data_IF_843158758080
#
_entry.id   IF_843158758080
#
_cell.length_a   1.000
_cell.length_b   1.000
_cell.length_c   1.000
_cell.angle_alpha   90.00
_cell.angle_beta   90.00
_cell.angle_gamma   90.00
#
_symmetry.space_group_name_H-M   'P 1'
#
loop_
_entity.id
_entity.type
_entity.pdbx_description
1 polymer ?
#
# COMPACT_ATOMS: atom_id res chain seq x y z
N UNK A 1 -25.12 -20.91 -10.17
CA UNK A 1 -23.96 -21.43 -11.24
C UNK A 1 -24.55 -20.43 -12.01
N UNK A 2 -25.39 -19.65 -12.84
CA UNK A 2 -25.18 -19.08 -13.75
C UNK A 2 -24.39 -17.17 -13.31
N UNK A 3 -25.30 -17.40 -12.17
CA UNK A 3 -24.68 -16.02 -11.57
C UNK A 3 -23.26 -15.56 -11.06
N UNK A 4 -22.63 -16.79 -10.73
CA UNK A 4 -21.24 -16.69 -10.59
C UNK A 4 -20.81 -16.29 -12.04
N UNK A 5 -21.31 -16.75 -12.84
CA UNK A 5 -20.43 -16.31 -13.92
C UNK A 5 -20.50 -14.75 -14.41
N UNK A 6 -22.00 -14.87 -14.40
CA UNK A 6 -22.12 -13.20 -14.96
C UNK A 6 -21.14 -12.64 -13.75
N UNK A 7 -21.25 -12.58 -12.48
CA UNK A 7 -20.69 -11.79 -11.78
C UNK A 7 -18.57 -11.61 -12.14
N UNK A 8 -18.31 -12.71 -12.61
CA UNK A 8 -16.85 -12.74 -12.88
C UNK A 8 -16.84 -12.01 -14.24
N UNK A 9 -17.70 -12.09 -15.11
CA UNK A 9 -17.63 -11.40 -16.22
C UNK A 9 -18.11 -9.58 -16.14
N UNK A 10 -18.70 -9.34 -15.35
CA UNK A 10 -18.57 -7.75 -15.36
C UNK A 10 -17.56 -7.45 -14.65
N UNK A 11 -16.67 -8.32 -13.83
CA UNK A 11 -15.37 -7.64 -13.10
C UNK A 11 -14.24 -7.91 -13.73
N UNK A 12 -14.27 -7.53 -15.10
CA UNK A 12 -13.06 -7.63 -15.68
C UNK A 12 -12.48 -5.86 -15.89
N UNK A 13 -11.54 -5.53 -15.12
CA UNK A 13 -11.55 -4.48 -15.16
C UNK A 13 -10.65 -3.73 -16.21
N UNK A 14 -10.33 -2.95 -16.86
CA UNK A 14 -9.81 -2.53 -17.77
C UNK A 14 -8.42 -2.40 -17.15
N UNK A 15 -7.52 -2.83 -17.90
CA UNK A 15 -5.91 -2.75 -17.85
C UNK A 15 -5.78 -0.87 -18.37
N UNK A 16 -5.30 -0.32 -16.68
CA UNK A 16 -5.11 0.98 -17.38
C UNK A 16 -3.17 0.61 -17.49
N UNK A 17 -2.65 1.08 -18.85
CA UNK A 17 -1.49 1.10 -18.89
C UNK A 17 -0.99 2.76 -17.90
N UNK A 18 0.29 2.55 -17.36
CA UNK A 18 0.63 3.54 -16.57
C UNK A 18 2.19 3.32 -16.54
N UNK A 19 2.70 4.01 -16.90
CA UNK A 19 4.28 4.09 -16.63
C UNK A 19 4.78 4.01 -15.40
N UNK A 20 3.99 5.35 -14.88
CA UNK A 20 4.60 6.17 -13.72
C UNK A 20 3.59 6.19 -12.65
N UNK A 21 3.58 5.88 -11.35
CA UNK A 21 2.64 5.88 -10.45
C UNK A 21 3.11 6.42 -9.09
N UNK A 22 2.31 6.02 -7.73
CA UNK A 22 2.61 6.48 -6.61
C UNK A 22 2.19 5.12 -5.93
N UNK A 23 3.21 5.37 -4.77
CA UNK A 23 3.34 4.37 -4.05
C UNK A 23 2.99 4.63 -2.61
N UNK A 24 1.64 4.32 -1.97
CA UNK A 24 2.03 4.98 -0.90
C UNK A 24 1.06 3.95 0.27
N UNK A 25 2.29 4.38 1.25
CA UNK A 25 2.47 3.09 2.25
C UNK A 25 2.27 3.86 3.75
N UNK A 26 0.78 3.30 4.04
CA UNK A 26 0.53 3.82 5.36
C UNK A 26 0.52 3.02 6.73
N UNK A 27 1.31 2.88 7.53
CA UNK A 27 2.43 1.98 8.15
C UNK A 27 2.25 1.89 10.00
N UNK A 28 1.02 1.94 10.54
CA UNK A 28 1.06 1.82 12.03
C UNK A 28 1.80 0.76 12.46
N UNK A 29 1.53 1.10 14.11
CA UNK A 29 2.05 0.16 14.66
C UNK A 29 1.47 -1.25 14.53
N UNK A 30 0.57 -1.48 14.17
CA UNK A 30 -0.40 -2.48 13.87
C UNK A 30 -0.66 -3.40 12.38
N UNK A 31 -0.53 -2.46 11.36
CA UNK A 31 -0.50 -3.18 10.20
C UNK A 31 0.08 -2.08 8.90
N UNK A 32 0.07 -2.26 8.09
CA UNK A 32 0.45 -1.73 6.98
C UNK A 32 0.35 -2.21 5.78
N UNK A 33 -0.50 -0.67 4.97
CA UNK A 33 -1.27 -0.83 3.92
C UNK A 33 -0.72 0.11 2.80
N UNK A 34 -0.58 -0.81 2.00
CA UNK A 34 0.07 0.01 0.37
C UNK A 34 -0.64 -0.18 -0.60
N UNK A 35 -0.85 0.95 -1.26
CA UNK A 35 -1.64 1.61 -2.32
C UNK A 35 -0.88 2.02 -3.24
N UNK A 36 -1.07 1.30 -4.52
CA UNK A 36 -0.70 2.12 -5.53
C UNK A 36 -1.38 2.78 -6.63
N UNK A 37 -1.33 4.38 -7.06
CA UNK A 37 -2.39 5.00 -7.43
C UNK A 37 -1.37 5.34 -8.98
N UNK A 38 -1.92 5.90 -10.08
CA UNK A 38 -1.49 6.85 -10.71
C UNK A 38 -0.64 8.02 -10.60
N UNK A 39 -0.22 9.02 -11.60
CA UNK A 39 0.05 10.32 -10.98
C UNK A 39 -1.56 11.33 -10.24
N UNK A 40 -2.54 10.68 -11.01
CA UNK A 40 -3.51 11.77 -10.63
C UNK A 40 -4.50 11.51 -9.09
N UNK A 41 -3.57 10.30 -8.82
CA UNK A 41 -4.28 9.81 -7.80
C UNK A 41 -5.20 8.61 -7.39
N UNK A 42 -5.90 8.22 -8.68
CA UNK A 42 -6.48 6.74 -8.86
C UNK A 42 -5.84 5.52 -8.36
N UNK A 43 -6.44 4.59 -7.29
CA UNK A 43 -5.83 3.27 -7.02
C UNK A 43 -6.20 2.78 -7.95
N UNK A 44 -4.99 1.64 -8.41
CA UNK A 44 -4.60 1.08 -9.31
C UNK A 44 -4.90 -0.71 -8.81
N UNK A 45 -3.86 -0.85 -7.43
CA UNK A 45 -4.02 -1.62 -6.57
C UNK A 45 -3.25 -1.35 -5.29
N UNK A 46 -4.06 -2.12 -4.25
CA UNK A 46 -3.77 -1.90 -2.67
C UNK A 46 -3.80 -3.10 -2.28
N UNK A 47 -3.07 -3.47 -1.25
CA UNK A 47 -2.70 -4.56 -0.36
C UNK A 47 -2.86 -4.34 0.92
N UNK A 48 -2.72 -4.88 1.72
CA UNK A 48 -2.25 -4.73 3.38
C UNK A 48 -1.88 -6.31 3.73
N UNK A 49 -1.22 -5.89 5.17
CA UNK A 49 -1.06 -7.84 5.62
C UNK A 49 -2.15 -7.85 6.68
N UNK A 50 -3.25 -7.32 6.83
CA UNK A 50 -4.52 -8.26 6.99
C UNK A 50 -4.97 -8.28 5.93
N UNK A 51 -5.29 -7.91 4.45
CA UNK A 51 -5.67 -8.19 3.43
C UNK A 51 -4.86 -9.76 2.87
N UNK A 52 -3.60 -9.95 3.22
CA UNK A 52 -2.76 -11.53 2.75
C UNK A 52 -3.48 -12.58 4.07
N UNK A 53 -4.28 -11.86 4.94
CA UNK A 53 -4.10 -13.43 5.87
C UNK A 53 -3.43 -13.17 7.28
N UNK A 54 -2.37 -12.23 7.57
CA UNK A 54 -1.94 -12.01 8.51
C UNK A 54 -2.96 -11.29 9.83
N UNK A 55 -2.96 -11.77 11.29
CA UNK A 55 -3.83 -11.41 12.09
C UNK A 55 -3.43 -10.89 13.41
N UNK A 56 -4.00 -10.22 13.85
CA UNK A 56 -3.39 -9.37 15.60
C UNK A 56 -2.01 -8.89 14.97
N UNK A 57 -1.26 -8.79 15.98
CA UNK A 57 0.05 -7.84 15.79
C UNK A 57 1.06 -8.44 14.92
N UNK A 58 0.82 -9.91 14.54
CA UNK A 58 1.49 -10.07 12.83
C UNK A 58 1.38 -9.20 11.75
N UNK A 59 0.16 -8.37 12.02
CA UNK A 59 0.09 -7.44 10.96
C UNK A 59 0.90 -6.58 11.03
N UNK A 60 1.79 -5.90 12.04
CA UNK A 60 2.80 -5.09 12.29
C UNK A 60 4.17 -5.21 12.43
N UNK A 61 3.99 -6.74 11.50
CA UNK A 61 5.69 -7.21 11.62
C UNK A 61 5.83 -6.56 10.20
N UNK A 62 7.76 -6.20 10.21
CA UNK A 62 8.40 -5.88 8.71
C UNK A 62 8.09 -7.13 7.81
N UNK A 63 8.29 -8.17 7.76
CA UNK A 63 7.38 -9.21 6.97
C UNK A 63 6.48 -9.07 6.68
N UNK A 64 5.44 -8.52 7.16
CA UNK A 64 4.01 -8.47 6.30
C UNK A 64 3.90 -7.31 5.57
N UNK A 65 4.72 -6.94 6.29
CA UNK A 65 4.67 -5.02 5.27
C UNK A 65 5.35 -5.92 3.75
N UNK A 66 6.77 -6.09 3.71
CA UNK A 66 6.77 -6.54 2.57
C UNK A 66 6.04 -7.22 1.61
N UNK A 67 5.61 -7.88 1.90
CA UNK A 67 4.40 -9.14 1.46
C UNK A 67 3.56 -8.68 0.97
N UNK A 68 2.90 -7.17 1.59
CA UNK A 68 2.17 -6.65 1.16
C UNK A 68 2.39 -5.44 0.36
N UNK A 69 3.38 -5.09 0.41
CA UNK A 69 4.32 -4.00 -0.80
C UNK A 69 4.10 -4.78 -2.20
N UNK A 70 5.10 -5.91 -1.97
CA UNK A 70 5.39 -6.75 -3.06
C UNK A 70 3.85 -7.57 -3.98
N UNK A 71 2.48 -7.36 -3.39
CA UNK A 71 1.64 -8.17 -3.87
C UNK A 71 1.11 -6.90 -4.66
N UNK A 72 0.68 -5.60 -3.72
CA UNK A 72 0.16 -4.50 -4.49
C UNK A 72 1.31 -4.34 -5.97
N UNK A 73 2.47 -4.44 -5.61
CA UNK A 73 3.24 -3.62 -6.81
C UNK A 73 3.04 -4.83 -7.99
N UNK A 74 3.33 -5.95 -7.65
CA UNK A 74 3.20 -7.14 -8.45
C UNK A 74 1.92 -6.91 -9.78
N UNK A 75 0.71 -6.17 -9.21
CA UNK A 75 -0.27 -6.15 -9.26
C UNK A 75 -0.30 -4.79 -10.20
N UNK A 76 0.54 -3.91 -9.84
CA UNK A 76 0.60 -2.68 -10.33
C UNK A 76 1.54 -2.91 -11.68
N UNK A 77 2.51 -3.71 -11.95
CA UNK A 77 3.46 -4.12 -13.07
C UNK A 77 2.53 -4.69 -14.27
N UNK A 78 1.33 -5.71 -13.52
CA UNK A 78 0.29 -6.16 -14.71
C UNK A 78 -0.05 -4.70 -15.65
N UNK A 79 -0.30 -3.79 -14.59
CA UNK A 79 -1.01 -2.23 -15.46
C UNK A 79 0.62 -1.24 -16.49
N UNK A 80 1.57 -2.17 -16.09
CA UNK A 80 2.54 -1.60 -16.98
C UNK A 80 3.87 -0.35 -16.28
N UNK A 81 3.36 -0.33 -14.83
CA UNK A 81 4.17 0.18 -13.92
C UNK A 81 5.96 0.15 -13.94
N UNK A 82 6.76 1.37 -14.18
CA UNK A 82 8.34 0.96 -14.35
C UNK A 82 8.74 1.63 -13.06
N UNK A 83 8.09 3.07 -13.08
CA UNK A 83 8.66 4.44 -12.18
C UNK A 83 7.95 4.60 -11.12
N UNK A 84 8.10 4.50 -9.82
CA UNK A 84 7.35 5.28 -8.83
C UNK A 84 7.51 6.03 -7.85
N UNK A 85 6.99 6.83 -7.59
CA UNK A 85 7.44 7.94 -6.42
C UNK A 85 7.01 6.99 -5.17
N UNK A 86 7.40 7.19 -4.05
CA UNK A 86 6.69 6.37 -3.02
C UNK A 86 6.43 7.54 -1.69
N UNK A 87 5.51 7.64 -1.19
CA UNK A 87 4.82 7.83 -0.52
C UNK A 87 4.88 7.35 1.01
N UNK A 88 5.74 7.44 2.30
CA UNK A 88 5.31 6.59 3.24
C UNK A 88 4.76 7.66 4.37
N UNK A 89 3.66 7.13 5.02
CA UNK A 89 3.68 7.86 6.57
C UNK A 89 2.73 6.68 7.54
N UNK A 90 3.39 7.24 8.73
CA UNK A 90 3.04 6.73 9.87
C UNK A 90 4.58 6.51 10.30
N UNK A 91 4.74 5.76 11.63
CA UNK A 91 5.44 5.38 12.38
C UNK A 91 5.86 3.82 12.20
N UNK A 92 5.11 3.11 11.76
CA UNK A 92 4.98 1.19 12.07
C UNK A 92 6.11 1.18 11.52
N UNK A 93 6.76 -0.44 12.43
CA UNK A 93 8.17 -0.64 11.59
C UNK A 93 8.04 -0.90 9.96
N UNK A 94 6.93 -1.62 9.29
CA UNK A 94 7.24 -2.10 8.29
C UNK A 94 7.81 -0.84 7.31
N UNK A 95 7.58 0.11 7.36
CA UNK A 95 8.41 1.37 6.31
C UNK A 95 9.27 0.75 5.65
N UNK A 96 10.15 0.74 6.08
CA UNK A 96 11.69 0.30 5.67
C UNK A 96 11.53 -0.66 4.91
N UNK A 97 10.75 -1.52 5.22
CA UNK A 97 11.09 -3.30 4.66
C UNK A 97 10.01 -2.95 3.58
N UNK A 98 8.53 -2.69 3.51
CA UNK A 98 7.62 -1.86 2.20
C UNK A 98 8.86 -1.47 0.91
N UNK A 99 9.43 -0.37 1.55
CA UNK A 99 10.27 0.62 0.60
C UNK A 99 10.85 -0.77 -0.43
N UNK A 100 11.85 -1.02 0.52
CA UNK A 100 12.95 -2.31 0.26
C UNK A 100 12.23 -3.61 -0.73
N UNK A 101 11.43 -3.54 -0.37
CA UNK A 101 10.01 -4.49 -1.16
C UNK A 101 9.85 -4.06 -2.71
N UNK A 102 9.23 -3.01 -2.41
CA UNK A 102 8.84 -1.93 -4.35
C UNK A 102 9.93 -2.34 -4.92
N UNK A 103 11.52 -1.46 -4.20
CA UNK A 103 12.93 -2.23 -5.15
C UNK A 103 12.74 -3.12 -5.46
N UNK A 104 12.99 -4.15 -4.85
CA UNK A 104 13.03 -5.75 -5.41
C UNK A 104 12.32 -5.67 -6.30
N UNK A 105 10.83 -5.53 -6.20
CA UNK A 105 10.64 -6.01 -7.54
C UNK A 105 10.44 -5.12 -9.15
N UNK A 106 11.77 -4.83 -8.92
CA UNK A 106 12.35 -4.18 -10.28
C UNK A 106 11.41 -2.61 -10.51
N UNK A 107 10.88 -2.16 -9.96
CA UNK A 107 9.74 -0.91 -9.93
C UNK A 107 11.27 0.10 -9.90
N UNK A 108 11.35 0.97 -10.35
CA UNK A 108 12.42 1.80 -10.47
C UNK A 108 11.82 3.02 -9.15
N UNK A 109 12.32 3.54 -8.37
CA UNK A 109 11.99 4.44 -7.47
C UNK A 109 12.78 5.56 -7.63
N UNK A 110 11.71 7.14 -8.15
CA UNK A 110 12.48 8.05 -8.48
C UNK A 110 12.55 9.26 -7.04
N UNK A 111 11.72 9.17 -6.58
CA UNK A 111 11.32 9.44 -5.00
C UNK A 111 10.86 8.57 -3.65
N UNK A 112 11.22 9.56 -2.83
CA UNK A 112 11.14 8.72 -1.34
C UNK A 112 10.58 9.52 -0.49
N UNK A 113 9.48 9.79 -0.23
CA UNK A 113 8.68 11.25 0.80
C UNK A 113 8.06 11.01 1.88
N UNK A 114 8.51 11.04 3.12
CA UNK A 114 7.85 10.98 4.26
C UNK A 114 6.51 12.56 3.78
N UNK A 115 5.36 11.90 4.38
CA UNK A 115 3.99 12.41 4.15
C UNK A 115 3.37 12.30 5.76
N UNK A 116 3.90 11.87 6.36
CA UNK A 116 3.46 11.73 8.25
C UNK A 116 2.93 12.99 8.55
N UNK A 117 1.48 13.05 9.05
CA UNK A 117 1.20 14.83 9.67
C UNK A 117 1.72 14.99 10.34
N UNK A 118 2.34 16.42 10.88
CA UNK A 118 2.53 16.78 11.33
C UNK A 118 1.51 17.73 12.43
N UNK A 119 0.78 17.83 13.28
CA UNK A 119 -0.06 18.64 13.45
C UNK A 119 0.88 20.13 14.19
N UNK A 120 0.25 21.78 13.90
CA UNK A 120 0.43 22.64 14.50
C UNK A 120 -0.16 23.28 15.73
N UNK A 121 -0.43 21.83 16.56
CA UNK A 121 -1.09 21.85 17.84
C UNK A 121 -2.71 21.34 17.76
N UNK A 122 -3.06 21.21 16.64
CA UNK A 122 -4.03 20.84 15.88
C UNK A 122 -5.40 20.20 17.46
N UNK A 123 -6.09 19.14 17.19
CA UNK A 123 -7.00 18.91 17.93
C UNK A 123 -6.47 18.22 18.92
N UNK A 124 -7.46 18.35 20.13
CA UNK A 124 -6.39 17.46 21.42
C UNK A 124 -6.63 15.84 21.57
N UNK A 125 -5.72 15.33 21.83
CA UNK A 125 -5.35 14.37 21.44
C UNK A 125 -6.37 13.59 22.21
N UNK A 126 -7.49 12.16 22.22
CA UNK A 126 -7.85 11.42 22.78
C UNK A 126 -7.74 11.49 24.09
N UNK A 127 -8.61 10.41 25.16
CA UNK A 127 -7.92 10.35 26.48
C UNK A 127 -7.35 9.04 26.37
N UNK A 128 -6.30 8.93 27.38
CA UNK A 128 -5.29 7.80 27.65
C UNK A 128 -6.13 6.93 27.69
N UNK A 129 -5.59 5.83 27.19
CA UNK A 129 -6.15 4.45 27.34
C UNK A 129 -5.91 3.90 28.76
N UNK A 130 -6.66 3.25 29.56
CA UNK A 130 -6.73 2.39 30.58
C UNK A 130 -6.00 1.57 30.34
N UNK A 131 -4.53 0.94 31.42
CA UNK A 131 -3.90 -0.68 30.87
C UNK A 131 -4.79 -1.41 32.18
#
# INVERSE_FOLDING_TARGET
MAQVKKVASRKRKEIKKIDKGQVHIQSTFNNTIVTVTDMAGNAIAQSSAGALGYKGSRKGTPFAAQMAAETAVKVAKEHGLRTAEVYVKGPGAGRESAIRAISACEVEITLISDVSPIPHNGCRPPKRRRV
#
